data_IF_015825351620
#
_entry.id   IF_015825351620
#
_cell.length_a   1.000
_cell.length_b   1.000
_cell.length_c   1.000
_cell.angle_alpha   90.00
_cell.angle_beta   90.00
_cell.angle_gamma   90.00
#
_symmetry.space_group_name_H-M   'P 1'
#
loop_
_entity.id
_entity.type
_entity.pdbx_description
1 polymer ?
#
# COMPACT_ATOMS: atom_id res chain seq x y z
N UNK A 1 6.36 -1.21 14.83
CA UNK A 1 6.26 -0.93 13.35
C UNK A 1 5.03 -0.17 12.93
N UNK A 2 4.93 0.83 11.92
CA UNK A 2 4.21 1.85 12.23
C UNK A 2 2.72 1.33 11.52
N UNK A 3 1.38 2.20 12.00
CA UNK A 3 0.16 1.56 11.39
C UNK A 3 0.59 2.13 9.90
N UNK A 4 -0.26 1.44 8.79
CA UNK A 4 -0.76 1.40 7.54
C UNK A 4 -1.53 1.78 7.45
N UNK A 5 -2.07 3.29 6.54
CA UNK A 5 -3.08 3.64 6.63
C UNK A 5 -2.76 3.44 4.45
N UNK A 6 -4.26 4.07 4.35
CA UNK A 6 -4.65 3.88 2.71
C UNK A 6 -4.15 4.83 1.94
N UNK A 7 -3.30 4.48 0.80
CA UNK A 7 -2.56 5.54 -0.12
C UNK A 7 -0.94 5.38 0.26
N UNK A 8 -0.75 4.62 1.04
CA UNK A 8 0.95 4.60 1.86
C UNK A 8 1.78 3.31 0.30
N UNK A 9 2.67 3.71 0.29
CA UNK A 9 3.08 2.92 -0.55
C UNK A 9 4.14 1.44 0.61
N UNK A 10 3.81 0.19 0.07
CA UNK A 10 4.46 -0.78 0.92
C UNK A 10 5.33 -1.30 -0.07
N UNK A 11 6.06 -1.99 0.75
CA UNK A 11 7.00 -2.78 -0.30
C UNK A 11 7.55 -4.18 0.31
N UNK A 12 7.39 -5.24 -0.23
CA UNK A 12 7.38 -6.57 0.12
C UNK A 12 8.48 -7.49 0.23
N UNK A 13 8.74 -8.23 1.12
CA UNK A 13 10.05 -9.10 1.12
C UNK A 13 10.42 -9.12 -0.60
N UNK A 14 9.70 -9.42 -1.34
CA UNK A 14 10.78 -9.40 -2.45
C UNK A 14 11.04 -7.75 -3.61
N UNK A 15 10.86 -6.98 -2.70
CA UNK A 15 11.26 -5.26 -3.04
C UNK A 15 10.31 -5.11 -4.32
N UNK A 16 9.18 -5.19 -4.09
CA UNK A 16 8.33 -4.76 -5.00
C UNK A 16 7.17 -4.01 -4.11
N UNK A 17 6.52 -2.83 -4.78
CA UNK A 17 6.48 -1.71 -4.50
C UNK A 17 4.82 -1.60 -4.36
N UNK A 18 3.72 -1.60 -3.73
CA UNK A 18 2.74 -1.22 -4.04
C UNK A 18 1.45 -0.59 -3.64
N UNK A 19 0.72 0.22 -4.05
CA UNK A 19 0.11 1.66 -3.10
C UNK A 19 -1.28 0.70 -2.36
N UNK A 20 -1.82 1.16 -1.10
CA UNK A 20 -2.49 0.56 -0.58
C UNK A 20 -3.81 1.37 -0.76
N UNK A 21 -4.33 0.31 -1.33
CA UNK A 21 -5.81 1.01 -1.57
C UNK A 21 -6.99 0.47 -0.80
N UNK A 22 -6.88 -0.99 0.42
CA UNK A 22 -7.77 -0.76 1.30
C UNK A 22 -7.13 -1.18 2.50
N UNK A 23 -7.74 -1.59 3.25
CA UNK A 23 -7.29 -2.07 5.01
C UNK A 23 -8.27 -2.63 5.07
N UNK A 24 -8.16 -4.08 5.60
CA UNK A 24 -9.58 -4.91 6.16
C UNK A 24 -8.37 -6.18 7.24
N UNK A 25 -8.98 -6.92 8.30
CA UNK A 25 -8.93 -7.72 8.91
C UNK A 25 -9.78 -8.83 8.30
N UNK A 26 -8.27 -9.93 8.55
CA UNK A 26 -8.56 -11.53 7.90
C UNK A 26 -9.78 -12.07 9.03
N UNK A 27 -10.41 -13.47 8.68
CA UNK A 27 -11.15 -14.04 9.98
C UNK A 27 -10.47 -14.06 10.90
N UNK A 28 -8.79 -14.06 11.47
CA UNK A 28 -7.96 -14.58 12.39
C UNK A 28 -7.77 -13.34 13.21
N UNK A 29 -8.53 -11.60 12.69
CA UNK A 29 -8.10 -10.41 12.94
C UNK A 29 -7.16 -9.69 12.44
N UNK A 30 -6.20 -10.43 11.80
CA UNK A 30 -5.11 -10.02 10.90
C UNK A 30 -5.27 -9.01 10.04
N UNK A 31 -4.46 -7.77 9.97
CA UNK A 31 -4.09 -7.20 8.94
C UNK A 31 -3.70 -7.28 7.58
N UNK A 32 -4.59 -7.07 6.56
CA UNK A 32 -4.69 -7.52 5.30
C UNK A 32 -4.77 -6.28 4.03
N UNK A 33 -3.82 -5.85 3.37
CA UNK A 33 -3.83 -4.66 2.82
C UNK A 33 -3.99 -4.94 1.37
N UNK A 34 -5.56 -3.99 0.71
CA UNK A 34 -5.58 -4.98 -0.88
C UNK A 34 -5.12 -3.62 -1.47
N UNK A 35 -3.74 -3.90 -2.40
CA UNK A 35 -3.38 -3.01 -3.01
C UNK A 35 -3.23 -3.05 -4.40
N UNK A 36 -2.37 -2.05 -5.04
CA UNK A 36 -1.96 -2.09 -6.43
C UNK A 36 -0.90 -1.70 -7.17
N UNK A 37 0.13 -2.47 -7.66
CA UNK A 37 1.45 -2.40 -8.45
C UNK A 37 1.63 -0.79 -8.98
N UNK A 38 2.53 0.00 -8.80
CA UNK A 38 2.91 1.28 -9.16
C UNK A 38 3.36 0.68 -10.81
N UNK A 39 2.96 1.02 -11.89
CA UNK A 39 3.31 1.28 -13.19
C UNK A 39 1.98 1.78 -14.59
N UNK A 40 2.27 1.33 -15.48
CA UNK A 40 1.24 1.17 -16.91
C UNK A 40 0.49 0.47 -16.70
N UNK A 41 0.27 -1.06 -16.18
CA UNK A 41 -0.37 -1.92 -16.08
C UNK A 41 -0.64 -2.08 -14.16
N UNK A 42 -0.99 -1.40 -13.54
CA UNK A 42 -1.54 -1.96 -11.96
C UNK A 42 -2.28 -3.22 -12.05
N UNK A 43 -1.41 -4.10 -11.60
CA UNK A 43 -2.07 -5.53 -10.83
C UNK A 43 -2.75 -5.01 -9.32
N UNK A 44 -4.40 -5.83 -9.23
CA UNK A 44 -4.21 -5.87 -7.98
C UNK A 44 -3.89 -7.24 -6.68
N UNK A 45 -3.27 -6.53 -6.17
CA UNK A 45 -2.92 -7.86 -4.69
C UNK A 45 -3.03 -7.63 -3.82
N UNK A 46 -3.34 -9.01 -2.56
CA UNK A 46 -3.66 -8.71 -1.19
C UNK A 46 -2.02 -9.17 -0.83
N UNK A 47 -1.83 -8.16 0.10
CA UNK A 47 -0.42 -7.93 0.88
C UNK A 47 -0.90 -8.51 2.36
N UNK A 48 -0.57 -9.54 3.41
CA UNK A 48 -0.69 -9.58 4.58
C UNK A 48 0.87 -8.40 5.21
N UNK A 49 0.31 -8.31 6.74
CA UNK A 49 1.28 -7.81 7.04
C UNK A 49 2.79 -8.16 7.30
N UNK A 50 2.74 -9.36 7.49
CA UNK A 50 4.27 -10.08 7.98
C UNK A 50 5.09 -10.20 6.86
N UNK A 51 4.59 -9.64 5.30
CA UNK A 51 5.19 -9.65 3.99
C UNK A 51 5.98 -8.46 4.08
N UNK A 52 5.43 -7.58 4.63
CA UNK A 52 5.64 -6.08 4.37
C UNK A 52 7.33 -5.57 4.92
N UNK A 53 8.25 -4.92 4.50
CA UNK A 53 9.45 -4.85 4.54
C UNK A 53 9.38 -3.31 5.33
N UNK A 54 8.98 -2.36 4.40
CA UNK A 54 8.98 -1.19 4.43
C UNK A 54 7.76 -0.64 4.30
N UNK A 55 7.08 0.67 4.90
CA UNK A 55 6.09 1.74 4.63
C UNK A 55 6.99 3.17 4.25
N UNK A 56 6.30 3.69 2.73
CA UNK A 56 6.58 4.36 2.88
C UNK A 56 5.56 5.57 2.67
N UNK A 57 5.00 6.40 3.54
CA UNK A 57 3.35 6.99 3.59
C UNK A 57 3.78 8.03 2.54
N UNK A 58 2.56 8.18 1.67
CA UNK A 58 2.60 9.25 0.88
C UNK A 58 1.69 10.03 1.95
N UNK A 59 2.96 11.35 2.20
CA UNK A 59 2.15 12.77 2.70
C UNK A 59 0.72 13.08 2.27
N UNK A 60 -0.03 12.94 2.93
CA UNK A 60 -1.50 13.14 2.24
C UNK A 60 -1.56 14.22 1.21
N UNK A 61 -1.54 13.74 -0.04
CA UNK A 61 -0.81 14.85 -1.09
C UNK A 61 -2.20 15.96 -0.92
N UNK A 62 -1.84 17.34 -0.41
CA UNK A 62 -2.78 18.51 -1.00
C UNK A 62 -2.47 18.26 -2.53
N UNK A 63 -4.02 18.20 -3.56
CA UNK A 63 -3.75 17.90 -4.60
C UNK A 63 -2.80 18.74 -5.52
N UNK A 64 -1.83 17.91 -6.19
CA UNK A 64 -0.74 18.56 -6.90
C UNK A 64 -1.85 19.40 -8.10
N UNK A 65 -1.70 20.25 -8.52
CA UNK A 65 -2.36 21.34 -9.49
C UNK A 65 -1.11 21.18 -10.24
N UNK A 66 -1.40 20.69 -11.68
CA UNK A 66 -0.24 20.43 -12.83
C UNK A 66 -1.27 21.83 -13.38
N UNK A 67 -0.48 22.83 -13.65
CA UNK A 67 -0.44 24.18 -14.22
C UNK A 67 -0.28 23.36 -15.95
N UNK A 68 -1.63 23.73 -16.48
CA UNK A 68 -1.15 23.47 -17.81
C UNK A 68 -0.35 24.50 -18.73
#
# INVERSE_FOLDING_TARGET
MRNIEVFDIIIDRKCHAYVVKNKRKDRNGHDIFDCATTGIRPQSRTIQRENIVAVLNSMKGEPFECES
#
